data_IF_654298099589
#
_entry.id   IF_654298099589
#
_cell.length_a   1.000
_cell.length_b   1.000
_cell.length_c   1.000
_cell.angle_alpha   90.00
_cell.angle_beta   90.00
_cell.angle_gamma   90.00
#
_symmetry.space_group_name_H-M   'P 1'
#
loop_
_entity.id
_entity.type
_entity.pdbx_description
1 polymer ?
#
# COMPACT_ATOMS: atom_id res chain seq x y z
N UNK A 1 -14.70 0.20 5.07
CA UNK A 1 -14.56 -0.83 6.14
C UNK A 1 -13.17 -0.22 6.73
N UNK A 2 -12.12 -0.63 5.69
CA UNK A 2 -10.59 -0.84 6.74
C UNK A 2 -10.19 0.59 7.25
N UNK A 3 -10.65 2.10 6.85
CA UNK A 3 -10.38 3.03 6.75
C UNK A 3 -11.16 3.47 7.76
N UNK A 4 -12.02 2.58 8.39
CA UNK A 4 -12.92 3.38 9.53
C UNK A 4 -12.83 2.52 10.81
N UNK A 5 -12.29 1.39 10.64
CA UNK A 5 -11.82 0.59 11.90
C UNK A 5 -11.50 0.91 13.40
N UNK A 6 -10.49 2.04 12.91
CA UNK A 6 -9.63 2.81 14.19
C UNK A 6 -8.83 4.19 13.77
N UNK A 7 -8.51 4.30 14.78
CA UNK A 7 -7.54 5.80 14.89
C UNK A 7 -6.54 6.20 14.15
N UNK A 8 -6.10 5.24 13.54
CA UNK A 8 -4.84 5.18 12.71
C UNK A 8 -4.97 4.89 10.84
N UNK A 9 -3.68 5.06 10.43
CA UNK A 9 -3.56 4.60 9.05
C UNK A 9 -3.54 2.75 9.04
N UNK A 10 -4.08 3.12 8.16
CA UNK A 10 -4.03 1.04 7.66
C UNK A 10 -2.89 1.63 6.03
N UNK A 11 -1.76 0.63 6.33
CA UNK A 11 -1.54 0.11 4.57
C UNK A 11 -1.32 -1.00 3.70
N UNK A 12 -1.43 -0.84 3.01
CA UNK A 12 -1.59 -2.39 1.98
C UNK A 12 -0.99 -1.80 0.71
N UNK A 13 -0.28 -3.06 0.19
CA UNK A 13 -0.06 -3.20 -1.37
C UNK A 13 -1.75 -3.78 -2.30
N UNK A 14 -2.06 -2.57 -3.80
CA UNK A 14 -2.62 -3.23 -4.37
C UNK A 14 -2.09 -4.28 -5.42
N UNK A 15 -2.58 -5.76 -5.16
CA UNK A 15 -2.85 -6.83 -6.58
C UNK A 15 -4.03 -6.10 -7.99
N UNK A 16 -3.00 -5.65 -9.28
CA UNK A 16 -3.34 -5.14 -10.12
C UNK A 16 -3.77 -6.71 -10.96
N UNK A 17 -4.57 -6.01 -11.86
CA UNK A 17 -5.52 -6.56 -13.18
C UNK A 17 -4.21 -7.10 -13.92
N UNK A 18 -4.26 -8.27 -14.58
CA UNK A 18 -3.03 -8.59 -15.33
C UNK A 18 -3.12 -7.71 -16.39
N UNK A 19 -3.98 -7.23 -17.26
CA UNK A 19 -4.31 -6.14 -18.45
C UNK A 19 -4.79 -4.87 -18.52
N UNK A 20 -4.43 -4.27 -17.31
CA UNK A 20 -4.56 -3.28 -16.56
C UNK A 20 -3.41 -2.98 -15.02
N UNK A 21 -2.53 -2.81 -15.42
CA UNK A 21 -1.71 -2.12 -14.41
C UNK A 21 -2.42 -1.24 -12.92
N UNK A 22 -3.02 -0.46 -13.26
CA UNK A 22 -3.76 0.47 -12.61
C UNK A 22 -5.23 -0.03 -11.88
N UNK A 23 -5.73 -1.07 -12.80
CA UNK A 23 -7.00 -1.47 -11.81
C UNK A 23 -6.52 -2.24 -10.81
N UNK A 24 -6.85 -2.48 -9.56
CA UNK A 24 -6.64 -2.93 -8.43
C UNK A 24 -7.57 -3.25 -7.70
N UNK A 25 -7.63 -5.00 -7.88
CA UNK A 25 -8.66 -5.56 -7.83
C UNK A 25 -8.60 -6.85 -6.77
N UNK A 26 -7.44 -6.52 -6.16
CA UNK A 26 -7.70 -7.02 -4.68
C UNK A 26 -6.20 -6.59 -3.68
N UNK A 27 -6.55 -6.16 -2.31
CA UNK A 27 -5.48 -5.92 -0.86
C UNK A 27 -4.66 -6.93 -0.90
N UNK A 28 -3.55 -6.47 -0.62
CA UNK A 28 -2.51 -6.99 0.22
C UNK A 28 -1.86 -7.01 1.67
N UNK A 29 -2.57 -7.23 2.77
CA UNK A 29 -3.04 -6.43 3.93
C UNK A 29 -1.43 -7.19 4.83
N UNK A 30 -0.10 -6.89 4.59
CA UNK A 30 0.48 -7.23 5.81
C UNK A 30 0.52 -7.00 7.25
N UNK A 31 1.27 -7.88 7.92
CA UNK A 31 1.05 -7.57 9.61
C UNK A 31 1.77 -5.92 9.27
N UNK A 32 1.45 -4.94 10.39
CA UNK A 32 1.78 -3.52 10.49
C UNK A 32 1.63 -2.72 11.61
N UNK A 33 2.84 -2.13 11.97
CA UNK A 33 2.73 -1.00 12.96
C UNK A 33 2.11 0.09 12.47
N UNK A 34 0.85 0.61 13.39
CA UNK A 34 0.40 1.60 13.37
C UNK A 34 0.25 3.07 14.02
N UNK A 35 0.48 4.05 13.37
CA UNK A 35 -0.02 5.00 14.29
C UNK A 35 -0.87 6.45 13.09
N UNK A 36 -1.27 7.33 13.76
CA UNK A 36 -2.58 8.55 13.13
C UNK A 36 -1.45 8.92 12.11
N UNK A 37 -0.22 8.81 11.99
CA UNK A 37 0.33 9.69 10.61
C UNK A 37 1.33 8.59 9.69
N UNK A 38 1.07 7.46 10.45
CA UNK A 38 2.45 6.54 9.73
C UNK A 38 2.31 5.05 9.47
N UNK A 39 2.47 4.04 8.35
CA UNK A 39 2.50 3.02 9.03
C UNK A 39 3.78 2.00 8.68
N UNK A 40 3.83 0.70 9.36
CA UNK A 40 5.24 0.44 9.15
C UNK A 40 5.24 -1.29 9.41
N UNK A 41 5.54 -1.87 7.33
CA UNK A 41 5.17 -2.84 7.29
C UNK A 41 5.81 -4.08 8.24
N UNK A 42 5.52 -5.15 8.75
CA UNK A 42 6.20 -6.30 9.17
C UNK A 42 7.11 -7.22 7.77
N UNK A 43 8.22 -7.18 8.33
CA UNK A 43 9.21 -7.17 6.80
C UNK A 43 8.78 -8.67 6.64
N UNK A 44 9.09 -9.71 7.24
CA UNK A 44 8.54 -11.25 7.36
C UNK A 44 7.19 -11.27 6.46
N UNK A 45 6.21 -10.38 7.41
CA UNK A 45 4.93 -10.66 7.13
C UNK A 45 4.51 -10.59 5.68
N UNK A 46 5.40 -9.27 5.35
CA UNK A 46 5.54 -9.08 3.90
C UNK A 46 6.14 -9.69 2.96
N UNK A 47 7.31 -10.38 3.22
CA UNK A 47 8.04 -11.56 2.42
C UNK A 47 7.25 -12.33 2.00
N UNK A 48 6.61 -13.20 3.41
CA UNK A 48 5.39 -14.20 3.03
C UNK A 48 4.16 -14.09 2.19
N UNK A 49 3.76 -12.85 1.80
CA UNK A 49 2.31 -12.22 1.12
C UNK A 49 2.60 -12.34 -0.30
N UNK A 50 4.30 -11.78 -0.26
CA UNK A 50 4.69 -11.82 -1.77
C UNK A 50 5.80 -12.90 -2.48
N UNK A 51 6.12 -13.87 -1.41
CA UNK A 51 6.18 -15.25 -1.78
C UNK A 51 5.17 -16.04 -2.44
N UNK A 52 3.94 -16.02 -1.18
CA UNK A 52 2.75 -16.39 -1.99
C UNK A 52 2.67 -16.22 -3.09
N UNK A 53 2.26 -14.58 -3.43
CA UNK A 53 1.72 -14.36 -5.17
C UNK A 53 2.75 -14.59 -5.78
N UNK A 54 4.15 -14.69 -5.98
CA UNK A 54 4.83 -15.44 -6.71
C UNK A 54 4.53 -16.49 -6.79
N UNK A 55 4.19 -17.63 -6.24
CA UNK A 55 3.98 -19.16 -5.70
C UNK A 55 2.71 -19.41 -6.78
N UNK A 56 1.69 -18.44 -6.57
CA UNK A 56 0.49 -18.40 -7.39
C UNK A 56 0.47 -17.62 -8.36
N UNK A 57 2.00 -17.40 -9.46
CA UNK A 57 1.83 -17.18 -10.80
C UNK A 57 1.91 -15.76 -10.80
N UNK A 58 1.97 -14.71 -9.70
CA UNK A 58 0.94 -13.52 -10.01
C UNK A 58 2.89 -12.72 -10.18
N UNK A 59 3.01 -11.51 -11.19
CA UNK A 59 4.26 -11.16 -11.51
C UNK A 59 4.12 -9.74 -10.29
N UNK A 60 5.71 -9.40 -9.99
CA UNK A 60 5.71 -8.18 -9.29
C UNK A 60 5.47 -7.11 -9.56
N UNK A 61 5.38 -6.98 -10.88
CA UNK A 61 4.94 -5.56 -11.54
C UNK A 61 3.14 -5.89 -11.14
N UNK A 62 2.52 -7.00 -10.86
CA UNK A 62 0.95 -6.74 -10.42
C UNK A 62 1.04 -6.35 -8.58
N UNK A 63 1.66 -6.71 -8.03
CA UNK A 63 1.83 -6.43 -6.62
C UNK A 63 2.28 -6.04 -5.70
N UNK A 64 3.77 -5.34 -6.55
CA UNK A 64 4.60 -4.71 -5.84
C UNK A 64 4.82 -3.11 -6.44
N UNK A 65 3.86 -2.68 -7.21
CA UNK A 65 3.98 -1.12 -7.88
C UNK A 65 2.93 -0.12 -7.16
N UNK A 66 2.25 -0.78 -6.54
CA UNK A 66 0.96 0.65 -6.06
C UNK A 66 0.81 -0.01 -4.70
N UNK A 67 1.65 1.59 -4.10
CA UNK A 67 0.95 1.21 -2.49
C UNK A 67 0.07 2.05 -2.26
N UNK A 68 -1.28 1.53 -0.87
CA UNK A 68 -2.30 2.33 -0.70
C UNK A 68 -2.40 2.33 0.84
N UNK A 69 -2.79 3.86 1.17
CA UNK A 69 -3.01 3.88 2.63
C UNK A 69 -3.87 4.71 2.91
N UNK A 70 -4.74 4.60 4.13
CA UNK A 70 -6.01 5.25 4.46
C UNK A 70 -5.54 6.85 5.43
N UNK A 71 -6.08 7.60 5.58
CA UNK A 71 -5.73 8.72 7.01
C UNK A 71 -7.11 8.71 7.68
N UNK A 72 -7.27 8.56 8.85
CA UNK A 72 -7.87 8.41 9.73
C UNK A 72 -8.48 9.73 9.65
N UNK A 73 -8.12 11.25 9.43
CA UNK A 73 -8.28 12.55 9.33
C UNK A 73 -9.36 12.69 7.82
N UNK A 74 -9.54 13.84 7.67
CA UNK A 74 -10.51 14.21 6.36
C UNK A 74 -9.58 14.19 5.02
N UNK A 75 -8.05 14.79 5.12
CA UNK A 75 -7.69 15.27 3.87
C UNK A 75 -7.02 13.95 3.24
N UNK A 76 -7.04 13.50 2.46
CA UNK A 76 -6.12 12.69 1.54
C UNK A 76 -4.79 13.47 0.79
N UNK A 77 -4.38 14.36 1.09
CA UNK A 77 -3.31 14.79 0.37
C UNK A 77 -2.01 14.32 1.47
N UNK A 78 -0.73 13.99 0.53
CA UNK A 78 0.01 13.42 1.04
C UNK A 78 0.81 14.05 2.65
N UNK A 79 1.16 13.56 3.21
CA UNK A 79 2.05 14.45 4.38
C UNK A 79 3.49 13.67 4.13
N UNK A 80 4.40 14.84 4.57
CA UNK A 80 5.61 14.68 4.59
C UNK A 80 6.06 13.22 4.90
N UNK A 81 5.38 12.49 6.13
CA UNK A 81 6.04 11.41 5.98
C UNK A 81 5.51 10.34 4.98
N UNK A 82 4.27 10.56 3.93
CA UNK A 82 4.18 10.17 3.20
C UNK A 82 4.85 10.26 1.75
N UNK A 83 5.54 11.62 1.69
CA UNK A 83 6.32 11.73 0.73
C UNK A 83 7.91 10.62 0.55
N UNK A 84 8.15 10.80 1.73
CA UNK A 84 9.24 10.46 2.04
C UNK A 84 9.54 8.70 2.33
N UNK A 85 8.29 8.38 2.47
CA UNK A 85 8.04 6.68 2.72
C UNK A 85 8.21 6.39 0.99
N UNK A 86 7.31 7.35 0.00
CA UNK A 86 7.02 6.51 -1.53
C UNK A 86 8.09 7.06 -2.15
N UNK A 87 9.19 8.24 -2.09
CA UNK A 87 10.55 8.79 -2.50
C UNK A 87 11.71 7.64 -2.28
N UNK A 88 11.67 6.94 -0.87
CA UNK A 88 12.94 6.25 -0.74
C UNK A 88 12.36 4.17 -0.51
N UNK A 89 10.74 4.39 -0.83
CA UNK A 89 10.79 2.55 -1.08
C UNK A 89 10.04 2.39 -2.55
N UNK A 90 9.67 3.37 -2.96
CA UNK A 90 9.55 3.29 -4.67
C UNK A 90 10.49 4.11 -5.56
N UNK A 91 11.34 4.08 -5.03
CA UNK A 91 12.32 4.68 -6.46
C UNK A 91 12.90 3.49 -6.89
N UNK A 92 13.05 2.23 -6.85
CA UNK A 92 13.74 1.11 -8.34
C UNK A 92 12.44 0.92 -9.42
N UNK A 93 11.37 0.63 -8.96
CA UNK A 93 10.60 0.25 -10.20
C UNK A 93 10.43 1.57 -11.00
N UNK A 94 10.22 0.92 -12.02
CA UNK A 94 10.30 1.99 -13.22
C UNK A 94 9.07 2.77 -13.42
N UNK A 95 7.86 2.43 -12.58
CA UNK A 95 7.05 3.28 -12.11
C UNK A 95 6.38 2.84 -10.71
N UNK A 96 5.65 3.75 -10.07
CA UNK A 96 4.78 3.57 -8.83
C UNK A 96 3.69 3.95 -8.85
N UNK A 97 2.67 4.16 -7.85
CA UNK A 97 1.86 4.70 -7.40
C UNK A 97 1.36 4.98 -5.93
N UNK A 98 1.32 5.96 -5.04
CA UNK A 98 1.17 6.26 -4.05
C UNK A 98 -0.53 6.45 -3.83
N UNK A 99 -1.17 5.72 -3.48
CA UNK A 99 -2.97 5.94 -3.32
C UNK A 99 -3.51 5.88 -2.03
N UNK A 100 -3.97 7.26 -1.90
CA UNK A 100 -4.45 7.96 -0.13
C UNK A 100 -5.98 7.44 -0.20
N UNK A 101 -7.09 6.97 0.90
CA UNK A 101 -7.91 7.00 1.15
C UNK A 101 -8.12 7.92 3.01
N UNK A 102 -8.92 9.11 2.45
CA UNK A 102 -8.85 9.70 3.86
C UNK A 102 -10.62 9.36 4.03
N UNK A 103 -11.04 9.29 5.63
CA UNK A 103 -12.41 8.92 6.44
C UNK A 103 -13.65 9.24 5.23
N UNK A 104 -13.03 11.07 5.70
CA UNK A 104 -14.48 11.81 4.70
C UNK A 104 -14.14 11.27 3.10
N UNK A 105 -13.59 10.21 2.78
CA UNK A 105 -14.19 9.45 1.41
C UNK A 105 -13.35 10.36 0.01
N UNK A 106 -12.66 11.30 0.75
CA UNK A 106 -11.87 12.20 -0.31
C UNK A 106 -10.61 10.84 -0.28
N UNK A 107 -10.16 11.16 -1.66
CA UNK A 107 -8.83 9.64 -2.55
C UNK A 107 -7.99 10.91 -3.06
N UNK A 108 -7.07 10.33 -2.56
CA UNK A 108 -5.77 11.33 -3.82
C UNK A 108 -5.00 10.09 -4.26
N UNK A 109 -4.41 9.92 -5.97
CA UNK A 109 -3.66 9.28 -6.09
C UNK A 109 -2.79 9.55 -6.94
N UNK A 110 -1.40 9.20 -6.84
CA UNK A 110 -0.09 10.03 -8.15
C UNK A 110 0.71 8.69 -8.25
N UNK A 111 0.98 9.23 -9.76
CA UNK A 111 1.87 7.95 -10.50
C UNK A 111 3.21 8.55 -10.58
N UNK A 112 4.50 7.91 -9.83
CA UNK A 112 5.03 8.28 -10.66
C UNK A 112 5.89 7.36 -11.19
N UNK A 113 6.87 7.96 -12.48
CA UNK A 113 7.54 7.38 -13.64
C UNK A 113 8.81 7.79 -13.03
N UNK A 114 9.49 6.55 -12.88
CA UNK A 114 10.99 6.27 -11.93
C UNK A 114 12.00 6.33 -13.45
N UNK A 115 11.53 5.75 -14.96
CA UNK A 115 11.99 5.49 -16.25
C UNK A 115 12.64 7.06 -16.44
N UNK A 116 13.52 6.91 -17.62
CA UNK A 116 13.84 8.21 -18.14
C UNK A 116 12.58 8.45 -19.66
N UNK A 117 11.95 10.25 -19.43
CA UNK A 117 12.13 10.89 -18.75
C UNK A 117 11.54 10.72 -17.47
N UNK A 118 11.51 11.16 -16.14
CA UNK A 118 10.84 11.06 -15.26
C UNK A 118 9.89 12.22 -15.29
N UNK A 119 8.76 11.50 -14.75
CA UNK A 119 7.39 12.73 -14.66
C UNK A 119 6.79 12.29 -13.21
N UNK A 120 5.75 12.86 -12.45
CA UNK A 120 4.25 12.61 -11.63
C UNK A 120 3.22 13.27 -12.19
N UNK A 121 2.18 12.29 -12.14
CA UNK A 121 0.72 12.79 -12.53
C UNK A 121 -0.28 12.36 -11.86
N UNK A 122 -1.03 13.35 -11.20
CA UNK A 122 -1.94 13.02 -10.29
C UNK A 122 -3.18 12.21 -11.32
N UNK A 123 -3.76 11.16 -10.58
CA UNK A 123 -4.67 10.32 -10.86
C UNK A 123 -5.95 10.50 -10.25
N UNK A 124 -7.05 10.26 -10.96
CA UNK A 124 -8.71 10.33 -11.06
C UNK A 124 -8.15 8.67 -10.41
N UNK A 125 -9.16 8.87 -9.56
CA UNK A 125 -9.29 7.31 -8.52
C UNK A 125 -10.67 7.01 -8.69
N UNK A 126 -11.37 5.99 -9.16
CA UNK A 126 -12.83 5.81 -9.44
C UNK A 126 -12.64 4.13 -9.07
N UNK A 127 -14.31 3.79 -8.51
CA UNK A 127 -14.57 2.85 -8.25
C UNK A 127 -15.06 2.28 -9.46
N UNK A 128 -14.68 0.67 -9.70
CA UNK A 128 -15.19 -0.08 -11.17
C UNK A 128 -16.27 -0.70 -10.69
N UNK A 129 -17.44 -0.17 -11.20
CA UNK A 129 -18.44 -1.26 -10.46
C UNK A 129 -18.97 -2.14 -11.65
N UNK A 130 -18.60 -2.54 -12.66
CA UNK A 130 -18.39 -3.57 -13.82
C UNK A 130 -18.24 -4.75 -13.07
N UNK A 131 -17.59 -5.02 -11.99
CA UNK A 131 -17.33 -6.15 -11.83
C UNK A 131 -18.52 -7.00 -10.64
N UNK A 132 -18.00 -8.32 -10.72
CA UNK A 132 -18.86 -9.32 -9.54
C UNK A 132 -18.31 -8.89 -8.33
N UNK A 133 -19.27 -8.43 -8.06
CA UNK A 133 -19.14 -8.51 -5.76
C UNK A 133 -19.64 -9.21 -5.15
N UNK A 134 -19.22 -10.23 -4.63
CA UNK A 134 -20.23 -10.99 -4.38
C UNK A 134 -20.68 -10.59 -2.37
N UNK A 135 -20.31 -9.25 -2.22
CA UNK A 135 -21.41 -9.23 -1.01
C UNK A 135 -19.57 -8.53 -0.29
N UNK A 136 -19.78 -7.29 1.05
CA UNK A 136 -18.64 -7.36 1.64
C UNK A 136 -18.50 -8.29 3.05
N UNK A 137 -17.74 -8.98 2.67
CA UNK A 137 -17.56 -10.46 3.68
C UNK A 137 -16.58 -9.53 5.21
N UNK A 138 -17.62 -8.53 5.83
CA UNK A 138 -17.28 -7.63 6.74
C UNK A 138 -16.39 -8.56 8.19
N UNK A 139 -16.98 -9.51 8.40
CA UNK A 139 -16.14 -10.02 9.55
C UNK A 139 -15.10 -10.82 9.26
N UNK A 140 -14.71 -11.27 8.02
CA UNK A 140 -13.24 -11.59 7.66
C UNK A 140 -12.08 -9.98 7.35
N UNK A 141 -12.96 -9.34 7.14
CA UNK A 141 -12.05 -7.52 7.13
C UNK A 141 -12.07 -7.20 8.54
N UNK A 142 -12.79 -7.97 9.74
CA UNK A 142 -12.75 -7.07 11.11
C UNK A 142 -11.34 -7.81 11.37
N UNK A 143 -11.68 -9.72 11.35
CA UNK A 143 -10.65 -10.57 11.61
C UNK A 143 -9.06 -10.21 11.04
N UNK A 144 -8.95 -9.84 9.91
CA UNK A 144 -7.92 -9.17 9.12
C UNK A 144 -7.50 -7.77 10.03
N UNK A 145 -8.45 -7.03 9.85
CA UNK A 145 -7.53 -5.92 10.81
C UNK A 145 -7.07 -5.97 12.23
N UNK A 146 -7.97 -7.35 12.58
CA UNK A 146 -7.53 -7.22 14.55
C UNK A 146 -6.22 -8.32 14.45
N UNK A 147 -5.84 -8.76 13.46
CA UNK A 147 -4.48 -9.60 13.62
C UNK A 147 -3.62 -8.47 12.98
N UNK A 148 -3.70 -8.38 11.71
CA UNK A 148 -2.67 -7.76 11.02
C UNK A 148 -2.35 -5.75 11.23
N UNK A 149 -3.36 -5.52 11.84
CA UNK A 149 -3.19 -3.67 12.33
C UNK A 149 -2.52 -4.06 13.60
N UNK A 150 -1.55 -3.81 14.16
CA UNK A 150 -0.92 -3.48 15.52
C UNK A 150 -1.17 -2.06 15.90
N UNK A 151 -1.93 -1.03 16.46
CA UNK A 151 -1.65 0.24 17.13
C UNK A 151 -0.19 0.39 18.31
N UNK A 152 0.43 1.34 17.13
CA UNK A 152 1.94 1.50 18.54
C UNK A 152 1.41 3.22 19.14
N UNK A 153 1.68 3.77 20.30
CA UNK A 153 1.62 4.84 20.90
C UNK A 153 3.23 5.05 20.57
N UNK A 154 4.17 4.99 20.18
CA UNK A 154 5.21 5.84 19.87
C UNK A 154 6.33 4.80 18.66
N UNK A 155 7.07 5.27 17.69
CA UNK A 155 7.84 4.78 17.32
C UNK A 155 9.49 4.68 18.24
N UNK A 156 9.41 3.87 19.21
CA UNK A 156 10.78 4.02 20.14
C UNK A 156 11.76 3.36 19.07
N UNK A 157 12.00 4.16 17.85
CA UNK A 157 13.54 4.25 17.54
C UNK A 157 13.14 5.33 16.12
N UNK A 158 14.15 5.92 15.83
CA UNK A 158 14.64 7.08 15.06
C UNK A 158 13.80 6.42 13.79
N UNK A 159 12.75 7.39 12.98
CA UNK A 159 12.07 6.88 10.93
C UNK A 159 13.58 7.18 10.20
N UNK A 160 14.55 7.78 10.54
CA UNK A 160 15.54 7.38 10.18
C UNK A 160 16.85 6.36 10.15
N UNK A 161 16.57 4.89 10.91
CA UNK A 161 17.44 4.17 11.54
C UNK A 161 17.11 2.71 11.43
N UNK A 162 16.58 2.76 10.22
CA UNK A 162 16.45 0.73 10.21
C UNK A 162 16.62 0.98 8.69
N UNK A 163 17.82 0.67 8.31
CA UNK A 163 18.14 0.96 6.98
C UNK A 163 18.74 -0.49 6.83
N UNK A 164 17.75 -1.37 6.62
CA UNK A 164 18.21 -3.16 6.10
C UNK A 164 17.84 -2.88 4.48
N UNK A 165 18.53 -2.65 3.28
CA UNK A 165 17.77 -2.73 2.31
C UNK A 165 16.80 -4.20 2.07
N UNK A 166 15.51 -3.60 1.76
CA UNK A 166 14.76 -4.76 1.44
C UNK A 166 15.04 -6.02 0.78
N UNK A 167 15.35 -6.48 1.13
CA UNK A 167 15.52 -8.15 -0.28
C UNK A 167 14.65 -8.25 -1.40
N UNK A 168 13.12 -7.72 -0.64
CA UNK A 168 12.19 -7.64 -1.82
C UNK A 168 12.34 -6.44 -2.93
N UNK A 169 13.63 -5.72 -3.03
CA UNK A 169 13.76 -4.97 -3.85
C UNK A 169 14.45 -5.68 -5.24
N UNK A 170 15.44 -6.93 -4.73
CA UNK A 170 15.83 -7.56 -5.31
C UNK A 170 15.16 -8.70 -6.47
N UNK A 171 13.90 -9.10 -5.21
CA UNK A 171 12.70 -9.56 -6.08
C UNK A 171 11.92 -9.26 -6.96
N UNK A 172 12.20 -7.60 -7.47
CA UNK A 172 11.24 -6.87 -8.26
C UNK A 172 12.15 -6.99 -9.55
N UNK A 173 13.75 -7.12 -9.26
CA UNK A 173 14.09 -7.26 -10.72
C UNK A 173 14.34 -8.78 -11.26
N UNK A 174 14.14 -9.99 -10.72
CA UNK A 174 14.70 -11.04 -11.37
C UNK A 174 12.83 -11.54 -12.18
N UNK A 175 11.91 -10.45 -12.40
CA UNK A 175 10.32 -10.55 -13.71
C UNK A 175 11.05 -10.10 -14.63
#
# INVERSE_FOLDING_TARGET
FLRDQGPTEIGAFGLSDRTDPLRIVRLIIPRQYCTEISVRFDDESLADEFENLAEAGYSPQQFARVWLHTHPGDSAHPSFVDEETFAKRFSDPDWAVMGILARSGASYARLRWNAVPQFEIELAVEVDFGGEFGGSRCDDWESLYRERVIPERWFSHSLADEVADPWWIEAAERG
#
